data_IF_829870046471
#
_entry.id   IF_829870046471
#
_cell.length_a   1.000
_cell.length_b   1.000
_cell.length_c   1.000
_cell.angle_alpha   90.00
_cell.angle_beta   90.00
_cell.angle_gamma   90.00
#
_symmetry.space_group_name_H-M   'P 1'
#
loop_
_entity.id
_entity.type
_entity.pdbx_description
1 polymer ?
#
# COMPACT_ATOMS: atom_id res chain seq x y z
N UNK A 1 11.61 11.15 63.11
CA UNK A 1 10.87 12.38 63.60
C UNK A 1 10.80 12.80 64.86
N UNK A 2 12.13 12.46 65.86
CA UNK A 2 11.79 11.98 67.09
C UNK A 2 13.05 13.40 68.45
N UNK A 3 14.14 13.86 66.89
CA UNK A 3 15.21 13.63 67.60
C UNK A 3 14.98 15.37 68.30
N UNK A 4 13.65 16.18 68.52
CA UNK A 4 13.97 17.55 69.02
C UNK A 4 12.85 17.35 69.84
N UNK A 5 12.26 16.56 70.60
CA UNK A 5 11.66 16.24 71.70
C UNK A 5 12.28 17.36 73.24
N UNK A 6 10.67 17.50 74.31
CA UNK A 6 11.83 17.67 75.45
C UNK A 6 11.82 16.24 75.93
N UNK A 7 12.90 16.46 76.88
CA UNK A 7 13.65 15.43 77.65
C UNK A 7 12.19 14.21 78.12
N UNK A 8 11.32 14.94 78.64
CA UNK A 8 10.23 13.63 79.12
C UNK A 8 9.43 13.20 78.09
N UNK A 9 9.17 13.48 77.08
CA UNK A 9 8.68 12.31 75.76
C UNK A 9 10.22 11.75 74.93
N UNK A 10 11.57 12.40 74.91
CA UNK A 10 12.29 11.80 74.77
C UNK A 10 13.12 10.45 75.32
N UNK A 11 12.40 10.20 76.52
CA UNK A 11 12.65 9.57 77.48
C UNK A 11 12.26 8.25 77.86
N UNK A 12 10.68 8.29 76.74
CA UNK A 12 10.05 7.37 76.51
C UNK A 12 10.38 6.42 75.27
N UNK A 13 11.07 6.78 74.10
CA UNK A 13 12.31 6.48 73.52
C UNK A 13 13.46 5.74 73.45
N UNK A 14 13.67 5.66 75.06
CA UNK A 14 14.83 4.81 75.57
C UNK A 14 14.50 3.56 74.79
N UNK A 15 16.15 2.77 74.33
CA UNK A 15 16.14 1.79 73.83
C UNK A 15 15.68 0.69 75.16
N UNK A 16 15.05 -0.69 74.76
CA UNK A 16 15.45 -1.32 76.23
C UNK A 16 16.68 -2.39 76.47
N UNK A 17 16.11 -2.78 77.35
CA UNK A 17 17.58 -3.93 77.76
C UNK A 17 17.80 -4.70 76.39
N UNK A 18 18.80 -5.22 76.32
CA UNK A 18 19.61 -6.16 75.01
C UNK A 18 18.92 -7.24 74.74
N UNK A 19 18.44 -7.35 73.94
CA UNK A 19 18.21 -8.99 73.71
C UNK A 19 19.06 -10.44 74.26
N UNK A 20 18.83 -11.23 74.76
CA UNK A 20 19.84 -12.33 75.56
C UNK A 20 20.33 -13.20 73.77
N UNK A 21 21.45 -13.38 73.80
CA UNK A 21 22.35 -13.83 72.89
C UNK A 21 21.86 -15.26 72.32
N UNK A 22 21.07 -15.66 71.32
CA UNK A 22 20.86 -16.90 70.94
C UNK A 22 21.91 -17.26 69.96
N UNK A 23 22.13 -18.34 69.82
CA UNK A 23 22.97 -18.95 68.21
C UNK A 23 22.37 -18.66 66.96
N UNK A 24 22.94 -18.58 65.94
CA UNK A 24 22.53 -19.14 64.73
C UNK A 24 21.63 -20.43 64.43
N UNK A 25 20.11 -20.23 63.44
CA UNK A 25 19.51 -21.94 63.99
C UNK A 25 20.50 -22.77 62.99
N UNK A 26 21.37 -21.58 61.76
CA UNK A 26 21.90 -22.52 60.78
C UNK A 26 23.22 -22.16 60.63
N UNK A 27 24.24 -23.00 60.10
CA UNK A 27 25.18 -22.60 59.95
C UNK A 27 25.59 -21.77 58.47
N UNK A 28 26.82 -21.18 58.89
CA UNK A 28 27.30 -20.43 57.42
C UNK A 28 27.21 -20.95 56.11
N UNK A 29 26.97 -20.47 55.19
CA UNK A 29 27.30 -21.17 53.79
C UNK A 29 28.75 -22.22 53.76
N UNK A 30 29.55 -21.43 53.98
CA UNK A 30 30.88 -21.77 54.06
C UNK A 30 31.26 -23.13 55.04
N UNK A 31 30.72 -23.08 55.68
CA UNK A 31 30.47 -24.39 57.11
C UNK A 31 29.63 -25.14 56.88
N UNK A 32 28.81 -25.24 55.67
CA UNK A 32 27.74 -26.23 55.22
C UNK A 32 28.61 -27.45 54.58
N UNK A 33 28.79 -28.46 55.12
CA UNK A 33 29.54 -29.86 54.40
C UNK A 33 28.37 -30.15 53.18
N UNK A 34 28.63 -29.88 52.25
CA UNK A 34 27.24 -30.28 51.08
C UNK A 34 28.18 -31.47 50.11
N UNK A 35 27.78 -31.84 49.33
CA UNK A 35 28.00 -32.84 48.74
C UNK A 35 28.97 -32.82 47.13
N UNK A 36 28.75 -31.17 46.97
CA UNK A 36 29.26 -30.66 45.91
C UNK A 36 27.86 -30.59 44.55
N UNK A 37 27.87 -30.02 43.36
CA UNK A 37 27.44 -30.27 42.44
C UNK A 37 28.43 -31.24 41.70
N UNK A 38 27.18 -32.64 40.95
CA UNK A 38 28.35 -33.42 40.00
C UNK A 38 27.74 -33.05 38.69
N UNK A 39 28.73 -33.83 37.62
CA UNK A 39 29.26 -33.29 36.04
C UNK A 39 28.07 -34.24 35.53
N UNK A 40 27.17 -33.26 34.40
CA UNK A 40 26.08 -34.43 33.53
C UNK A 40 27.20 -35.18 32.59
N UNK A 41 27.74 -35.51 33.26
CA UNK A 41 28.46 -37.11 32.41
C UNK A 41 28.00 -38.52 32.98
N UNK A 42 27.33 -38.45 33.74
CA UNK A 42 26.68 -39.79 34.00
C UNK A 42 25.41 -39.99 32.87
N UNK A 43 24.91 -38.78 32.24
CA UNK A 43 23.44 -38.85 31.22
C UNK A 43 24.09 -39.07 29.78
N UNK A 44 25.54 -38.93 29.56
CA UNK A 44 25.96 -39.65 28.43
C UNK A 44 25.42 -40.66 27.60
N UNK A 45 25.15 -41.37 28.08
CA UNK A 45 24.53 -42.53 27.91
C UNK A 45 22.83 -42.62 27.24
N UNK A 46 22.33 -41.55 27.51
CA UNK A 46 21.08 -41.30 27.10
C UNK A 46 20.95 -40.28 25.53
N UNK A 47 22.02 -39.67 25.27
CA UNK A 47 21.83 -38.91 24.50
C UNK A 47 22.07 -39.71 23.23
N UNK A 48 20.82 -39.74 22.33
CA UNK A 48 20.56 -40.43 21.11
C UNK A 48 21.83 -40.08 19.90
N UNK A 49 21.98 -41.71 19.12
CA UNK A 49 23.04 -41.48 18.09
C UNK A 49 22.28 -40.59 17.07
N UNK A 50 23.45 -39.78 16.30
CA UNK A 50 22.86 -39.06 15.32
C UNK A 50 22.31 -39.40 14.17
N UNK A 51 22.42 -40.55 13.97
CA UNK A 51 21.85 -41.60 13.01
C UNK A 51 20.54 -41.77 13.27
N UNK A 52 19.32 -41.91 14.24
CA UNK A 52 18.81 -42.39 14.46
C UNK A 52 17.75 -41.07 14.51
N UNK A 53 18.13 -40.34 14.77
CA UNK A 53 17.44 -38.86 14.74
C UNK A 53 17.90 -37.85 13.29
N UNK A 54 17.31 -37.75 12.53
CA UNK A 54 17.45 -36.95 11.26
C UNK A 54 17.27 -35.54 11.68
N UNK A 55 18.62 -34.25 11.33
CA UNK A 55 17.94 -32.98 11.69
C UNK A 55 16.90 -32.55 11.71
N UNK A 56 16.26 -31.90 12.53
CA UNK A 56 14.74 -31.31 12.19
C UNK A 56 14.72 -30.80 11.09
N UNK A 57 13.39 -30.91 10.32
CA UNK A 57 13.20 -30.18 8.90
C UNK A 57 12.82 -29.07 9.33
N UNK A 58 12.98 -27.94 8.21
CA UNK A 58 13.11 -26.70 8.45
C UNK A 58 11.70 -26.79 7.50
N UNK A 59 10.53 -26.32 8.72
CA UNK A 59 9.57 -25.90 8.26
C UNK A 59 9.45 -24.66 7.61
N UNK A 60 8.55 -24.07 6.46
CA UNK A 60 8.76 -22.76 5.98
C UNK A 60 8.10 -21.65 7.51
N UNK A 61 9.00 -20.75 7.71
CA UNK A 61 8.30 -19.66 8.51
C UNK A 61 7.43 -18.85 7.92
N UNK A 62 6.08 -18.61 8.86
CA UNK A 62 5.09 -17.45 8.65
C UNK A 62 5.24 -16.47 7.50
N UNK A 63 6.74 -15.81 7.63
CA UNK A 63 7.10 -14.44 6.83
C UNK A 63 7.44 -15.70 5.43
N UNK A 64 7.84 -16.63 5.25
CA UNK A 64 8.45 -17.35 3.96
C UNK A 64 7.09 -17.81 3.12
N UNK A 65 5.99 -18.14 3.74
CA UNK A 65 4.86 -18.49 3.17
C UNK A 65 4.28 -17.10 3.22
N UNK A 66 4.32 -16.18 3.59
CA UNK A 66 3.97 -15.04 3.27
C UNK A 66 4.27 -14.17 1.88
N UNK A 67 5.39 -14.45 1.82
CA UNK A 67 6.17 -13.95 0.56
C UNK A 67 6.04 -14.68 -0.50
N UNK A 68 6.15 -16.16 -0.45
CA UNK A 68 5.53 -16.74 -1.50
C UNK A 68 3.92 -16.51 -2.18
N UNK A 69 2.98 -16.30 -1.45
CA UNK A 69 1.56 -15.84 -1.40
C UNK A 69 1.38 -14.39 -1.90
N UNK A 70 2.66 -13.89 -1.99
CA UNK A 70 2.25 -12.40 -2.56
C UNK A 70 3.38 -13.13 -4.01
N UNK A 71 4.75 -12.95 -4.47
CA UNK A 71 4.86 -13.80 -5.20
C UNK A 71 3.99 -14.68 -6.40
N UNK A 72 3.40 -15.62 -5.66
CA UNK A 72 2.02 -15.78 -6.45
C UNK A 72 1.09 -14.93 -6.92
N UNK A 73 0.85 -14.31 -6.29
CA UNK A 73 -0.22 -13.74 -6.43
C UNK A 73 0.17 -12.15 -7.38
N UNK A 74 1.37 -11.77 -7.54
CA UNK A 74 2.37 -10.65 -8.77
C UNK A 74 2.34 -11.26 -9.77
N UNK A 75 3.23 -12.88 -9.60
CA UNK A 75 2.79 -13.36 -11.47
C UNK A 75 1.91 -13.25 -11.86
N UNK A 76 0.43 -14.02 -11.20
CA UNK A 76 -1.04 -14.03 -11.48
C UNK A 76 -1.15 -12.57 -12.23
N UNK A 77 -1.17 -11.73 -11.47
CA UNK A 77 -1.59 -10.66 -12.03
C UNK A 77 -1.08 -10.20 -13.37
N UNK A 78 0.38 -10.15 -13.01
CA UNK A 78 1.34 -10.04 -14.23
C UNK A 78 0.86 -10.60 -15.68
N UNK A 79 0.82 -12.21 -15.31
CA UNK A 79 0.25 -12.95 -16.42
C UNK A 79 -0.83 -12.67 -17.00
N UNK A 80 -2.24 -12.13 -16.32
CA UNK A 80 -3.27 -11.39 -16.66
C UNK A 80 -3.36 -10.54 -17.40
N UNK A 81 -2.29 -9.39 -17.10
CA UNK A 81 -1.97 -8.04 -17.61
C UNK A 81 -1.45 -8.25 -18.97
N UNK A 82 -0.53 -9.30 -18.89
CA UNK A 82 0.04 -9.37 -20.40
C UNK A 82 -1.23 -10.18 -21.49
N UNK A 83 -1.70 -10.87 -20.88
CA UNK A 83 -3.18 -11.48 -21.66
C UNK A 83 -4.01 -10.65 -21.98
N UNK A 84 -3.94 -9.46 -21.56
CA UNK A 84 -5.47 -8.90 -21.30
C UNK A 84 -4.45 -7.21 -22.35
N UNK A 85 -3.29 -7.19 -22.61
CA UNK A 85 -2.53 -6.24 -23.16
C UNK A 85 -2.31 -6.60 -24.76
N UNK A 86 -2.26 -8.23 -24.78
CA UNK A 86 -2.66 -8.89 -25.95
C UNK A 86 -3.60 -8.83 -26.65
N UNK A 87 -4.77 -8.66 -26.42
CA UNK A 87 -5.90 -8.86 -26.80
C UNK A 87 -6.61 -7.45 -27.23
N UNK A 88 -5.85 -6.50 -26.46
CA UNK A 88 -5.90 -4.80 -26.55
C UNK A 88 -5.70 -4.21 -27.65
N UNK A 89 -6.49 -3.76 -28.76
CA UNK A 89 -6.33 -3.17 -29.70
C UNK A 89 -7.17 -1.61 -30.03
N UNK A 90 -6.80 -0.44 -29.53
CA UNK A 90 -7.36 0.59 -29.77
C UNK A 90 -8.27 0.85 -31.32
N UNK A 91 -7.18 0.58 -32.37
CA UNK A 91 -8.31 0.65 -33.68
C UNK A 91 -9.30 0.09 -33.89
N UNK A 92 -9.54 -1.02 -33.57
CA UNK A 92 -10.90 -2.05 -33.71
C UNK A 92 -11.96 -1.87 -32.96
N UNK A 93 -12.21 -0.76 -32.07
CA UNK A 93 -13.09 -0.47 -31.43
C UNK A 93 -14.32 0.23 -31.71
N UNK A 94 -15.54 -0.31 -32.02
CA UNK A 94 -16.97 0.12 -32.85
C UNK A 94 -16.96 1.56 -32.02
N UNK A 95 -16.75 1.48 -30.48
CA UNK A 95 -17.71 2.70 -30.14
C UNK A 95 -15.95 3.97 -30.65
N UNK A 96 -15.11 3.86 -30.32
CA UNK A 96 -13.98 4.64 -31.15
C UNK A 96 -14.66 5.67 -31.92
N UNK A 97 -13.80 6.99 -31.57
CA UNK A 97 -14.15 8.01 -32.45
C UNK A 97 -13.07 8.29 -33.91
N UNK A 98 -13.70 8.33 -34.76
CA UNK A 98 -12.84 8.45 -36.23
C UNK A 98 -10.93 9.29 -35.82
N UNK A 99 -10.84 10.27 -35.78
CA UNK A 99 -9.72 10.85 -35.96
C UNK A 99 -9.45 11.48 -34.19
N UNK A 100 -8.14 10.12 -33.61
CA UNK A 100 -7.53 10.95 -32.68
C UNK A 100 -7.10 12.39 -32.09
N UNK A 101 -6.84 13.57 -32.77
CA UNK A 101 -5.71 14.13 -33.34
C UNK A 101 -7.27 15.26 -32.93
N UNK A 102 -8.76 14.85 -33.51
CA UNK A 102 -9.86 15.73 -32.92
C UNK A 102 -10.36 15.46 -31.76
N UNK A 103 -10.19 14.21 -31.51
CA UNK A 103 -11.14 14.02 -29.98
C UNK A 103 -10.25 14.22 -29.09
N UNK A 104 -11.03 14.71 -28.08
CA UNK A 104 -10.76 15.62 -26.90
C UNK A 104 -11.13 14.43 -25.85
N UNK A 105 -10.44 13.95 -25.09
CA UNK A 105 -10.87 13.04 -23.85
C UNK A 105 -11.41 14.13 -22.54
N UNK A 106 -12.19 14.22 -21.71
CA UNK A 106 -12.56 14.42 -20.63
C UNK A 106 -12.85 13.29 -19.91
N UNK A 107 -12.42 13.38 -18.36
CA UNK A 107 -13.10 12.95 -17.31
C UNK A 107 -13.31 13.25 -16.40
N UNK A 108 -13.53 12.43 -15.03
CA UNK A 108 -14.13 12.85 -13.79
C UNK A 108 -15.57 14.06 -13.96
N UNK A 109 -16.37 13.48 -15.04
CA UNK A 109 -17.60 14.14 -15.51
C UNK A 109 -18.39 13.10 -14.01
N UNK A 110 -19.63 13.84 -13.96
CA UNK A 110 -20.12 13.63 -13.15
C UNK A 110 -21.26 12.99 -13.51
N UNK A 111 -21.26 11.62 -12.86
CA UNK A 111 -22.37 10.70 -13.16
C UNK A 111 -23.92 10.70 -13.57
N UNK A 112 -24.44 12.06 -13.24
CA UNK A 112 -25.89 12.41 -13.71
C UNK A 112 -25.89 13.70 -14.70
N UNK A 113 -25.03 14.05 -15.46
CA UNK A 113 -24.28 14.31 -16.06
C UNK A 113 -24.92 14.33 -17.61
N UNK A 114 -25.77 14.96 -18.32
CA UNK A 114 -26.23 13.91 -19.58
C UNK A 114 -25.06 14.45 -20.99
N UNK A 115 -25.57 14.12 -22.00
CA UNK A 115 -24.66 14.33 -23.03
C UNK A 115 -24.76 15.76 -23.46
N UNK A 116 -26.21 16.36 -23.12
CA UNK A 116 -27.00 17.64 -24.08
C UNK A 116 -26.18 18.64 -23.18
N UNK A 117 -25.62 18.69 -21.82
CA UNK A 117 -25.31 18.73 -20.80
C UNK A 117 -23.59 19.79 -21.21
N UNK A 118 -22.90 18.27 -21.54
CA UNK A 118 -21.51 18.57 -22.22
C UNK A 118 -21.59 19.01 -23.67
N UNK A 119 -22.53 18.80 -24.73
CA UNK A 119 -22.79 19.54 -25.92
C UNK A 119 -22.26 21.00 -25.31
N UNK A 120 -24.08 21.74 -24.56
CA UNK A 120 -23.37 22.92 -24.42
C UNK A 120 -22.16 23.84 -24.07
N UNK A 121 -21.83 22.91 -22.95
CA UNK A 121 -20.65 23.39 -22.04
C UNK A 121 -19.41 23.25 -23.70
N UNK A 122 -19.43 22.74 -24.26
CA UNK A 122 -18.24 21.98 -25.36
C UNK A 122 -18.57 23.12 -26.58
N UNK A 123 -19.30 23.46 -26.81
CA UNK A 123 -19.77 23.76 -28.71
C UNK A 123 -19.39 25.48 -28.31
N UNK A 124 -19.16 26.20 -26.78
CA UNK A 124 -18.36 27.17 -26.73
C UNK A 124 -17.05 27.66 -27.55
N UNK A 125 -16.39 26.28 -27.52
CA UNK A 125 -15.32 25.91 -27.96
C UNK A 125 -15.16 25.48 -29.71
N UNK A 126 -15.88 25.21 -30.26
CA UNK A 126 -16.04 25.00 -31.62
C UNK A 126 -17.30 23.88 -32.04
N UNK A 127 -17.39 23.91 -33.11
CA UNK A 127 -18.24 22.43 -33.65
C UNK A 127 -17.96 21.47 -33.52
N UNK A 128 -18.72 20.96 -32.77
CA UNK A 128 -18.86 19.19 -31.99
C UNK A 128 -19.80 18.24 -33.34
N UNK A 129 -18.78 17.53 -33.73
CA UNK A 129 -19.26 16.57 -34.63
C UNK A 129 -19.68 15.09 -34.09
N UNK A 130 -19.41 14.59 -32.84
CA UNK A 130 -19.90 13.64 -32.28
C UNK A 130 -19.43 13.55 -30.79
N UNK A 131 -20.24 13.44 -29.86
CA UNK A 131 -19.79 13.30 -28.46
C UNK A 131 -20.28 11.38 -28.28
N UNK A 132 -19.14 10.82 -27.25
CA UNK A 132 -19.71 9.40 -26.52
C UNK A 132 -19.50 9.66 -25.33
N UNK A 133 -20.57 8.98 -24.59
CA UNK A 133 -19.58 9.06 -22.89
C UNK A 133 -20.09 7.26 -22.77
N UNK A 134 -18.49 7.21 -22.16
CA UNK A 134 -18.35 5.77 -22.14
C UNK A 134 -19.54 5.22 -20.35
N UNK A 135 -19.73 3.84 -20.77
CA UNK A 135 -20.97 3.14 -20.07
C UNK A 135 -20.32 2.35 -20.04
N UNK A 136 -20.21 1.58 -18.35
CA UNK A 136 -19.66 -0.05 -18.23
C UNK A 136 -20.71 -0.92 -18.98
N UNK A 137 -20.14 -1.85 -19.79
CA UNK A 137 -20.44 -2.71 -20.34
C UNK A 137 -21.26 -3.70 -19.52
N UNK A 138 -21.62 -3.79 -18.39
CA UNK A 138 -21.84 -4.71 -17.40
C UNK A 138 -22.98 -4.23 -16.88
N UNK A 139 -23.10 -3.55 -16.07
CA UNK A 139 -23.36 -2.42 -15.47
C UNK A 139 -25.09 -1.63 -16.19
N UNK A 140 -24.24 -0.82 -17.38
CA UNK A 140 -25.13 0.03 -17.86
C UNK A 140 -24.49 1.32 -17.20
N UNK A 141 -23.97 1.65 -15.67
CA UNK A 141 -23.33 2.75 -15.31
C UNK A 141 -22.61 3.53 -15.88
N UNK A 142 -22.90 5.05 -16.41
CA UNK A 142 -21.63 5.80 -16.77
C UNK A 142 -20.29 5.97 -15.61
N UNK A 143 -19.39 5.38 -16.74
CA UNK A 143 -17.74 5.32 -15.74
C UNK A 143 -17.26 6.90 -15.54
N UNK A 144 -17.51 7.81 -16.07
CA UNK A 144 -17.40 9.36 -15.64
C UNK A 144 -15.92 9.63 -16.61
N UNK A 145 -16.01 9.36 -17.94
CA UNK A 145 -15.43 9.49 -19.03
C UNK A 145 -16.23 9.76 -19.90
N UNK A 146 -15.94 10.60 -20.91
CA UNK A 146 -16.24 11.02 -22.69
C UNK A 146 -15.42 11.12 -23.38
N UNK A 147 -15.63 11.13 -24.51
CA UNK A 147 -15.21 11.75 -25.88
C UNK A 147 -15.53 12.52 -26.87
N UNK A 148 -15.09 13.58 -26.74
CA UNK A 148 -15.50 14.55 -27.87
C UNK A 148 -15.08 14.33 -29.27
N UNK A 149 -15.56 14.49 -30.03
CA UNK A 149 -14.73 14.50 -31.49
C UNK A 149 -15.13 16.30 -31.90
N UNK A 150 -13.97 17.01 -32.46
CA UNK A 150 -14.40 17.93 -32.98
C UNK A 150 -14.88 18.23 -34.61
N UNK A 151 -15.28 19.21 -35.05
CA UNK A 151 -14.84 19.30 -36.79
C UNK A 151 -13.18 19.62 -37.07
N UNK A 152 -12.54 20.17 -36.26
CA UNK A 152 -11.07 21.29 -36.29
C UNK A 152 -10.40 20.72 -35.69
N UNK A 153 -9.04 20.33 -35.98
CA UNK A 153 -8.24 19.63 -34.92
C UNK A 153 -8.01 21.49 -34.31
N UNK A 154 -8.35 22.82 -34.78
CA UNK A 154 -7.74 23.74 -34.04
C UNK A 154 -8.55 23.95 -32.72
N UNK A 155 -9.46 23.08 -33.05
CA UNK A 155 -10.84 24.42 -31.78
C UNK A 155 -10.41 22.60 -31.20
N UNK A 156 -10.13 21.98 -30.61
CA UNK A 156 -9.42 20.85 -30.06
C UNK A 156 -8.54 21.48 -28.90
N UNK A 157 -7.56 21.44 -29.80
CA UNK A 157 -5.98 22.52 -29.55
C UNK A 157 -5.75 23.60 -28.57
N UNK A 158 -6.50 24.74 -29.31
CA UNK A 158 -6.44 26.45 -28.92
C UNK A 158 -7.25 27.18 -28.05
N UNK A 159 -7.97 26.28 -27.36
CA UNK A 159 -9.09 27.03 -26.60
C UNK A 159 -9.91 26.21 -25.74
N UNK A 160 -9.97 24.61 -25.66
CA UNK A 160 -10.45 24.17 -24.53
C UNK A 160 -9.38 23.79 -23.35
N UNK A 161 -7.80 23.27 -23.85
CA UNK A 161 -7.14 22.93 -22.98
C UNK A 161 -6.43 24.28 -22.05
N UNK A 162 -6.21 25.19 -22.46
CA UNK A 162 -5.68 26.52 -22.04
C UNK A 162 -6.72 26.96 -21.23
N UNK A 163 -8.23 27.47 -21.61
CA UNK A 163 -8.99 27.63 -20.02
C UNK A 163 -9.78 26.62 -19.55
N UNK A 164 -10.11 25.83 -19.76
CA UNK A 164 -10.56 24.53 -18.86
C UNK A 164 -9.68 23.98 -17.94
N UNK A 165 -8.12 24.51 -17.93
CA UNK A 165 -7.12 24.01 -16.78
C UNK A 165 -7.90 25.45 -15.73
N UNK A 166 -8.07 26.44 -15.74
CA UNK A 166 -8.36 27.70 -15.06
C UNK A 166 -9.98 27.42 -13.84
N UNK A 167 -10.52 26.93 -14.74
CA UNK A 167 -12.05 26.69 -14.22
C UNK A 167 -12.14 26.24 -12.74
N UNK A 168 -10.82 25.31 -12.58
CA UNK A 168 -11.14 24.78 -10.94
C UNK A 168 -11.36 25.01 -9.88
N UNK A 169 -11.81 26.21 -9.73
CA UNK A 169 -11.83 26.66 -8.76
C UNK A 169 -13.59 26.85 -8.36
N UNK A 170 -14.32 26.89 -9.38
CA UNK A 170 -15.63 27.07 -8.95
C UNK A 170 -16.63 25.72 -9.70
N UNK A 171 -16.86 24.68 -8.56
CA UNK A 171 -18.08 23.62 -8.20
C UNK A 171 -17.90 22.48 -9.71
N UNK A 172 -17.60 21.75 -9.18
CA UNK A 172 -18.32 20.77 -9.65
C UNK A 172 -17.80 19.84 -10.76
N UNK A 173 -17.52 19.85 -11.97
CA UNK A 173 -17.85 19.47 -13.30
C UNK A 173 -16.61 19.05 -13.74
N UNK A 174 -15.29 19.59 -14.05
CA UNK A 174 -14.31 19.20 -14.93
C UNK A 174 -12.54 18.82 -13.95
N UNK A 175 -12.31 17.26 -13.74
CA UNK A 175 -10.46 18.03 -13.39
C UNK A 175 -10.04 17.13 -14.64
N UNK A 176 -9.21 17.39 -15.43
CA UNK A 176 -8.11 16.95 -16.08
C UNK A 176 -8.65 16.60 -17.74
N UNK A 177 -7.99 17.12 -18.39
CA UNK A 177 -7.93 17.26 -19.57
C UNK A 177 -6.74 16.49 -19.83
N UNK A 178 -6.18 15.86 -21.07
CA UNK A 178 -4.87 15.12 -21.54
C UNK A 178 -5.71 14.84 -23.16
N UNK A 179 -5.00 14.98 -24.11
CA UNK A 179 -4.54 15.06 -25.32
C UNK A 179 -4.79 13.42 -25.85
N UNK A 180 -5.66 12.64 -26.35
CA UNK A 180 -5.52 11.37 -26.92
C UNK A 180 -4.59 11.00 -26.43
N UNK A 181 -3.46 11.26 -27.44
CA UNK A 181 -2.34 10.94 -27.77
C UNK A 181 -1.21 11.07 -26.40
N UNK A 182 -1.50 11.76 -25.14
CA UNK A 182 -0.96 11.78 -23.56
C UNK A 182 -1.20 10.42 -22.95
N UNK A 183 -2.45 10.42 -23.50
CA UNK A 183 -3.39 9.35 -22.70
C UNK A 183 -2.63 7.76 -22.95
N UNK A 184 -2.09 7.55 -24.04
CA UNK A 184 -1.54 6.31 -23.80
C UNK A 184 -0.64 6.05 -22.79
N UNK A 185 0.31 6.84 -22.05
CA UNK A 185 1.43 6.76 -21.54
C UNK A 185 0.88 7.06 -20.16
N UNK A 186 -0.14 8.00 -19.89
CA UNK A 186 -0.38 8.19 -17.99
C UNK A 186 -1.58 6.96 -17.90
N UNK A 187 -2.48 6.53 -18.81
CA UNK A 187 -2.86 5.23 -18.13
C UNK A 187 -2.11 4.25 -17.85
N UNK A 188 -1.06 3.77 -18.21
CA UNK A 188 -0.22 3.11 -17.36
C UNK A 188 0.69 3.99 -16.47
N UNK A 189 0.44 4.68 -15.51
CA UNK A 189 1.42 5.61 -14.96
C UNK A 189 0.71 5.21 -13.53
N UNK A 190 -1.12 5.69 -13.69
CA UNK A 190 -1.83 5.87 -12.41
C UNK A 190 -2.20 4.49 -11.60
N UNK A 191 -1.45 3.25 -12.66
CA UNK A 191 -1.94 1.61 -11.82
C UNK A 191 -0.66 1.42 -11.24
N UNK A 192 -0.57 1.43 -9.85
CA UNK A 192 0.58 1.10 -8.77
C UNK A 192 1.16 0.03 -9.10
N UNK A 193 0.74 -1.11 -10.45
CA UNK A 193 1.45 -2.08 -10.66
C UNK A 193 3.21 -1.87 -11.53
N UNK A 194 3.16 -0.94 -12.18
CA UNK A 194 4.11 -1.05 -13.29
C UNK A 194 5.68 -0.03 -12.74
N UNK A 195 5.88 -0.18 -11.34
CA UNK A 195 7.23 1.09 -10.76
C UNK A 195 8.19 -0.14 -11.01
N UNK A 196 8.37 -1.25 -11.90
CA UNK A 196 8.90 -2.12 -11.92
C UNK A 196 9.88 -2.56 -13.53
N UNK A 197 8.47 -1.87 -14.60
CA UNK A 197 8.83 -1.82 -15.91
C UNK A 197 9.81 -0.81 -16.29
N UNK A 198 9.36 0.50 -15.33
CA UNK A 198 10.51 2.07 -15.95
C UNK A 198 11.57 1.43 -16.18
N UNK A 199 12.23 0.45 -15.16
CA UNK A 199 13.54 -0.09 -15.24
C UNK A 199 14.18 -0.62 -16.68
N UNK A 200 13.02 -1.03 -17.99
CA UNK A 200 13.81 -1.69 -18.73
C UNK A 200 13.78 -0.64 -20.04
N UNK A 201 12.69 0.45 -20.21
CA UNK A 201 12.41 1.53 -21.04
C UNK A 201 13.65 2.34 -21.36
N UNK A 202 13.92 2.26 -19.96
CA UNK A 202 15.49 3.53 -20.13
C UNK A 202 17.10 2.78 -21.10
N UNK A 203 16.85 1.34 -21.02
CA UNK A 203 17.76 0.72 -22.23
C UNK A 203 17.71 0.72 -23.34
N UNK A 204 16.26 0.96 -23.89
CA UNK A 204 15.84 0.91 -25.41
C UNK A 204 15.95 2.14 -26.26
N UNK A 205 16.34 2.98 -25.98
CA UNK A 205 16.74 4.49 -26.77
C UNK A 205 17.00 4.07 -28.49
N UNK A 206 16.62 3.26 -29.32
CA UNK A 206 17.56 3.75 -30.63
C UNK A 206 16.25 4.66 -31.31
#
# INVERSE_FOLDING_TARGET
MTQFLPPNLLALFAPRDPIPFLPPPDKLPHEKKNRGYQGVGAFIKYFEDPKDTPPPTRVETREERLERRRRERAEQVAYKLEQEIAIWDPHNIPIATGDPFKTLFVARINYDTSESKLRREFEVYGPIKKIVVSHNTVNGKPRGYAFIEYEHERDMHCKCVDTLKTVSYNKEILQNMYKSTELMLSFLLECEILKDFLFLFEYLKF
#
